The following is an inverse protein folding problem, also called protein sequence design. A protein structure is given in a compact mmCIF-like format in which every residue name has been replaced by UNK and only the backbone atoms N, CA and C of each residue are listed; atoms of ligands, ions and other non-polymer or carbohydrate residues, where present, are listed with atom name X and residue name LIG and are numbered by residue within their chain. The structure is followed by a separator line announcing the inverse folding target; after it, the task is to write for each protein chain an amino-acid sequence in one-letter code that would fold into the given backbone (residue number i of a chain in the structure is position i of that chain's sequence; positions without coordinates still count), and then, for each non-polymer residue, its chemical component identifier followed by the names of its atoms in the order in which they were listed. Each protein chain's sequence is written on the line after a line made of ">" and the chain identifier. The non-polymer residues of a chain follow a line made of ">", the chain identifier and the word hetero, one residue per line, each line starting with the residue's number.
data_IF_479548246085
#
_entry.id   IF_479548246085
#
_cell.length_a   1.000
_cell.length_b   1.000
_cell.length_c   1.000
_cell.angle_alpha   90.00
_cell.angle_beta   90.00
_cell.angle_gamma   90.00
#
_symmetry.space_group_name_H-M   'P 1'
#
loop_
_entity.id
_entity.type
_entity.pdbx_description
1 polymer ?
#
# COMPACT_ATOMS: atom_id res chain seq x y z
N UNK A 1 12.15 -15.24 -7.42
CA UNK A 1 11.57 -16.09 -6.28
C UNK A 1 10.27 -15.28 -6.19
N UNK A 2 9.62 -16.09 -5.19
CA UNK A 2 8.16 -15.07 -4.95
C UNK A 2 8.08 -14.12 -3.74
N UNK A 3 7.95 -12.90 -4.38
CA UNK A 3 7.89 -11.75 -3.42
C UNK A 3 6.81 -11.80 -2.35
N UNK A 4 5.36 -12.14 -3.23
CA UNK A 4 4.44 -12.92 -2.31
C UNK A 4 3.71 -13.82 -2.80
N UNK A 5 3.01 -15.15 -1.40
CA UNK A 5 2.82 -16.41 -2.00
C UNK A 5 1.80 -16.25 -0.29
N UNK A 6 0.53 -17.10 -1.01
CA UNK A 6 -0.58 -17.75 -0.28
C UNK A 6 -0.59 -19.18 -0.79
N UNK A 7 -1.33 -20.02 0.12
CA UNK A 7 -1.51 -21.47 -0.10
C UNK A 7 -2.95 -21.58 1.12
N UNK A 8 -3.64 -21.88 0.29
CA UNK A 8 -5.16 -22.00 0.86
C UNK A 8 -5.70 -21.26 1.95
N UNK A 9 -5.39 -19.91 1.63
CA UNK A 9 -5.17 -18.87 2.40
C UNK A 9 -7.09 -18.29 2.69
N UNK A 10 -7.46 -18.75 3.40
CA UNK A 10 -8.72 -18.49 4.16
C UNK A 10 -9.20 -17.69 4.90
N UNK A 11 -10.18 -16.59 5.20
CA UNK A 11 -10.70 -16.24 6.10
C UNK A 11 -12.41 -16.17 6.47
N UNK A 12 -12.54 -16.49 7.97
CA UNK A 12 -13.89 -16.46 8.12
C UNK A 12 -13.99 -15.85 9.02
N UNK A 13 -15.31 -14.99 8.80
CA UNK A 13 -15.63 -14.49 10.58
C UNK A 13 -17.21 -15.17 10.86
N UNK A 14 -17.35 -15.73 11.34
CA UNK A 14 -18.77 -16.85 12.37
C UNK A 14 -18.76 -17.70 11.23
N UNK A 15 -19.80 -17.27 10.18
CA UNK A 15 -20.66 -17.72 9.10
C UNK A 15 -20.39 -17.66 8.14
N UNK A 16 -19.81 -16.24 7.86
CA UNK A 16 -19.29 -15.39 6.52
C UNK A 16 -17.94 -15.33 6.53
N UNK A 17 -17.85 -16.10 4.41
CA UNK A 17 -16.55 -16.31 4.18
C UNK A 17 -16.32 -15.16 3.35
N UNK A 18 -14.90 -14.43 4.12
CA UNK A 18 -14.80 -13.38 3.26
C UNK A 18 -13.74 -13.72 2.76
N UNK A 19 -12.49 -14.81 2.78
CA UNK A 19 -11.63 -15.42 1.73
C UNK A 19 -11.80 -17.28 1.63
N UNK A 20 -11.82 -17.13 0.54
CA UNK A 20 -11.70 -18.70 1.06
C UNK A 20 -10.86 -19.29 0.15
N UNK A 21 -10.14 -20.52 0.44
CA UNK A 21 -8.89 -21.07 -0.64
C UNK A 21 -7.74 -20.17 -1.55
N UNK A 22 -8.14 -19.11 -0.99
CA UNK A 22 -6.71 -18.47 -2.33
C UNK A 22 -5.05 -18.59 -2.48
N UNK A 23 -4.97 -19.02 -3.30
CA UNK A 23 -3.86 -19.67 -3.26
C UNK A 23 -2.79 -18.83 -4.85
N UNK A 24 -1.71 -18.01 -4.53
CA UNK A 24 -1.48 -17.34 -5.50
C UNK A 24 -0.03 -16.73 -5.22
N UNK A 25 0.59 -16.23 -6.41
CA UNK A 25 2.23 -16.12 -5.72
C UNK A 25 2.82 -15.20 -6.99
N UNK A 26 3.38 -14.16 -6.37
CA UNK A 26 4.00 -12.83 -7.21
C UNK A 26 5.45 -12.75 -7.07
N UNK A 27 5.53 -12.27 -7.82
CA UNK A 27 7.12 -12.50 -8.42
C UNK A 27 7.79 -11.24 -7.79
N UNK A 28 9.19 -11.43 -7.64
CA UNK A 28 9.68 -10.36 -7.42
C UNK A 28 10.26 -9.29 -8.79
N UNK A 29 10.05 -8.01 -8.27
CA UNK A 29 10.19 -7.11 -9.58
C UNK A 29 8.45 -7.05 -10.53
N UNK A 30 7.73 -7.58 -10.40
CA UNK A 30 6.49 -7.74 -10.57
C UNK A 30 5.52 -6.41 -10.38
N UNK A 31 4.83 -6.48 -11.23
CA UNK A 31 3.33 -5.55 -10.72
C UNK A 31 2.22 -6.61 -10.98
N UNK A 32 1.25 -6.80 -9.86
CA UNK A 32 0.58 -7.57 -9.79
C UNK A 32 -0.72 -6.47 -9.25
N UNK A 33 -1.78 -6.91 -10.16
CA UNK A 33 -3.54 -6.73 -9.88
C UNK A 33 -4.33 -7.07 -9.45
N UNK A 34 -5.33 -6.94 -7.57
CA UNK A 34 -5.66 -7.65 -7.54
C UNK A 34 -6.64 -7.49 -7.68
N UNK A 35 -8.14 -7.79 -9.11
CA UNK A 35 -9.04 -6.65 -9.50
C UNK A 35 -10.33 -8.04 -8.47
N UNK A 36 -11.12 -7.24 -8.28
CA UNK A 36 -12.61 -7.23 -8.03
C UNK A 36 -13.68 -6.38 -7.35
N UNK A 37 -14.57 -7.00 -7.72
CA UNK A 37 -15.91 -6.30 -6.70
C UNK A 37 -15.65 -5.82 -5.48
N UNK A 38 -16.39 -4.57 -5.03
CA UNK A 38 -16.76 -4.58 -3.47
C UNK A 38 -17.17 -5.38 -2.46
N UNK A 39 -16.74 -5.78 -1.97
CA UNK A 39 -16.92 -7.10 -0.98
C UNK A 39 -16.04 -8.58 -1.53
N UNK A 40 -15.38 -8.58 -2.46
CA UNK A 40 -15.15 -9.59 -2.87
C UNK A 40 -13.69 -9.89 -1.82
N UNK A 41 -13.29 -9.69 -1.09
CA UNK A 41 -12.72 -9.99 0.07
C UNK A 41 -10.79 -9.55 0.13
N UNK A 42 -10.89 -8.14 -0.88
CA UNK A 42 -9.77 -7.28 -1.52
C UNK A 42 -8.83 -6.79 -0.50
N UNK A 43 -9.24 -6.09 0.40
CA UNK A 43 -8.93 -5.53 1.83
C UNK A 43 -8.29 -6.73 3.23
N UNK A 44 -9.57 -7.61 2.88
CA UNK A 44 -8.97 -9.02 3.91
C UNK A 44 -8.47 -9.68 3.54
N UNK A 45 -7.67 -9.92 2.45
CA UNK A 45 -6.30 -10.40 1.80
C UNK A 45 -4.92 -9.47 2.20
N UNK A 46 -5.43 -8.04 2.33
CA UNK A 46 -4.67 -7.29 2.21
C UNK A 46 -4.16 -7.14 3.73
N UNK A 47 -5.16 -7.12 4.65
CA UNK A 47 -5.33 -7.41 6.13
C UNK A 47 -4.64 -8.41 6.68
N UNK A 48 -4.59 -9.40 5.84
CA UNK A 48 -3.38 -10.95 6.54
C UNK A 48 -2.48 -11.11 5.94
N UNK A 49 -2.19 -10.41 4.62
CA UNK A 49 -1.01 -10.19 4.07
C UNK A 49 0.04 -9.44 4.95
N UNK A 50 -0.68 -8.65 5.09
CA UNK A 50 0.16 -7.48 6.34
C UNK A 50 0.19 -7.63 7.97
N UNK A 51 -0.09 -9.43 8.16
CA UNK A 51 -0.39 -9.68 9.42
C UNK A 51 -1.13 -8.66 10.63
N UNK A 52 -2.22 -7.86 9.52
CA UNK A 52 -3.14 -7.30 10.61
C UNK A 52 -4.48 -8.41 11.24
N UNK A 53 -4.78 -9.23 10.45
CA UNK A 53 -5.53 -10.20 10.25
C UNK A 53 -5.11 -11.34 10.31
N UNK A 54 -5.40 -12.39 11.41
CA UNK A 54 -4.69 -13.57 11.27
C UNK A 54 -5.92 -14.75 10.65
N UNK A 55 -4.83 -15.31 9.63
CA UNK A 55 -5.82 -16.15 8.49
C UNK A 55 -6.72 -17.07 10.03
N UNK A 56 -7.95 -18.19 8.70
CA UNK A 56 -8.14 -19.25 9.60
C UNK A 56 -7.81 -20.37 9.10
N UNK A 57 -7.41 -20.22 8.23
CA UNK A 57 -6.63 -21.45 7.86
C UNK A 57 -5.66 -21.27 6.32
N UNK A 58 -5.00 -22.14 5.88
CA UNK A 58 -3.79 -21.77 4.98
C UNK A 58 -2.50 -20.87 5.61
N UNK A 59 -1.58 -20.43 4.88
CA UNK A 59 -0.55 -19.57 4.74
C UNK A 59 -0.32 -18.69 4.21
N UNK A 60 0.37 -17.58 4.04
CA UNK A 60 0.79 -16.48 3.17
C UNK A 60 2.24 -16.15 4.00
N UNK A 61 2.97 -15.80 3.02
CA UNK A 61 4.09 -15.20 3.05
C UNK A 61 4.47 -13.89 2.69
N UNK A 62 5.51 -13.10 2.63
CA UNK A 62 6.09 -11.67 2.03
C UNK A 62 7.65 -11.83 2.22
N UNK A 63 8.24 -11.83 1.07
CA UNK A 63 9.90 -11.92 0.91
C UNK A 63 10.59 -13.22 1.69
N UNK A 64 9.46 -14.27 1.69
CA UNK A 64 10.02 -15.81 2.48
C UNK A 64 9.51 -15.36 3.77
N UNK A 65 9.14 -14.25 4.20
CA UNK A 65 8.72 -14.22 6.14
C UNK A 65 7.27 -14.86 5.96
N UNK A 66 6.85 -15.26 6.82
CA UNK A 66 5.31 -15.66 7.72
C UNK A 66 4.91 -14.37 8.24
N UNK A 67 3.63 -14.07 7.18
CA UNK A 67 2.89 -13.24 7.62
C UNK A 67 2.21 -13.24 9.17
N UNK A 68 1.89 -14.28 9.85
CA UNK A 68 1.54 -14.46 11.19
C UNK A 68 2.59 -14.47 12.25
N UNK A 69 4.21 -14.87 11.83
CA UNK A 69 4.95 -14.80 13.19
C UNK A 69 6.11 -13.96 12.72
N UNK A 70 6.35 -13.02 11.59
CA UNK A 70 7.38 -12.34 11.05
C UNK A 70 6.72 -10.98 10.88
N UNK A 71 5.48 -10.64 11.09
CA UNK A 71 4.62 -9.57 10.56
C UNK A 71 5.39 -8.15 10.76
N UNK A 72 6.95 -7.90 11.84
CA UNK A 72 7.31 -6.59 12.25
C UNK A 72 8.33 -7.18 10.81
N UNK A 73 9.05 -8.00 10.77
CA UNK A 73 10.07 -7.79 9.72
C UNK A 73 9.28 -7.51 8.27
N UNK A 74 8.16 -7.86 8.08
CA UNK A 74 7.75 -7.94 6.81
C UNK A 74 7.28 -6.11 6.47
N UNK A 75 6.81 -5.75 7.72
CA UNK A 75 6.34 -4.13 7.91
C UNK A 75 7.77 -2.92 7.91
N UNK A 76 8.87 -3.70 8.13
CA UNK A 76 9.65 -2.65 8.13
C UNK A 76 10.27 -2.72 6.28
N UNK A 77 9.68 -3.65 5.47
CA UNK A 77 10.34 -3.71 3.92
C UNK A 77 9.16 -3.62 3.15
N UNK A 78 8.17 -2.98 3.78
CA UNK A 78 6.85 -2.74 2.71
C UNK A 78 6.61 -1.42 2.90
N UNK A 79 5.74 -0.90 1.71
CA UNK A 79 5.26 1.01 1.37
C UNK A 79 3.73 0.15 1.58
N UNK A 80 2.72 0.83 2.62
CA UNK A 80 1.00 0.50 2.42
C UNK A 80 0.43 1.61 2.05
N UNK A 81 -0.27 1.90 1.15
CA UNK A 81 -1.41 2.57 0.64
C UNK A 81 -2.68 1.78 1.00
N UNK A 82 -3.09 2.24 1.97
CA UNK A 82 -4.74 1.76 2.76
C UNK A 82 -5.97 2.64 1.68
N UNK A 83 -6.78 1.83 1.23
CA UNK A 83 -7.81 2.41 1.31
C UNK A 83 -8.32 3.35 2.44
N UNK A 84 -8.57 4.06 2.21
CA UNK A 84 -9.86 5.65 3.04
C UNK A 84 -8.49 5.83 4.04
N UNK A 85 -7.64 6.28 3.92
CA UNK A 85 -5.88 6.73 4.70
C UNK A 85 -6.78 8.03 5.59
N UNK A 86 -7.14 7.52 7.09
CA UNK A 86 -7.65 8.30 7.87
C UNK A 86 -6.02 9.30 8.13
N UNK A 87 -6.32 10.72 7.73
CA UNK A 87 -4.81 11.52 8.05
C UNK A 87 -5.33 11.98 9.78
N UNK A 88 -4.22 12.52 9.79
CA UNK A 88 -3.75 13.63 11.05
C UNK A 88 -4.46 14.53 11.00
N UNK A 89 -5.46 15.08 10.95
CA UNK A 89 -6.17 16.52 10.52
C UNK A 89 -5.26 17.98 10.88
N UNK A 90 -4.88 18.17 12.00
CA UNK A 90 -3.60 18.31 12.11
C UNK A 90 -2.31 18.90 11.90
N UNK A 91 -1.90 17.78 11.54
CA UNK A 91 -1.03 17.69 10.73
C UNK A 91 -0.45 18.14 9.69
N UNK A 92 0.31 18.75 8.75
CA UNK A 92 1.06 18.92 7.64
C UNK A 92 1.15 18.07 7.01
N UNK A 93 0.83 18.01 5.05
CA UNK A 93 1.54 16.57 4.42
C UNK A 93 2.25 16.37 4.75
N UNK A 94 3.66 17.40 4.78
CA UNK A 94 4.63 17.20 5.24
C UNK A 94 5.01 17.02 6.14
N UNK A 95 4.54 17.10 7.70
CA UNK A 95 4.71 16.31 8.72
C UNK A 95 4.79 14.77 8.29
N UNK A 96 3.18 14.67 7.80
CA UNK A 96 2.98 13.07 8.00
C UNK A 96 4.42 12.58 6.84
N UNK A 97 4.40 13.31 5.96
CA UNK A 97 5.72 12.04 5.61
C UNK A 97 7.50 12.39 6.25
N UNK A 98 7.23 13.20 7.36
CA UNK A 98 8.70 13.42 7.93
C UNK A 98 8.66 12.52 9.17
N UNK A 99 6.81 12.07 9.49
CA UNK A 99 6.72 10.67 10.66
C UNK A 99 7.08 9.75 10.49
N UNK A 100 6.72 9.43 8.69
CA UNK A 100 6.69 8.36 8.00
C UNK A 100 8.53 7.69 7.91
N UNK A 101 9.30 8.72 7.69
CA UNK A 101 10.93 8.79 7.72
C UNK A 101 11.25 8.83 9.45
N UNK A 102 10.95 9.47 10.24
CA UNK A 102 11.17 8.81 11.76
C UNK A 102 11.26 7.53 12.39
N UNK A 103 9.49 7.42 11.60
CA UNK A 103 9.19 5.96 11.94
C UNK A 103 9.75 4.49 11.29
N UNK A 104 10.39 4.87 10.08
CA UNK A 104 10.76 3.84 9.24
C UNK A 104 12.43 3.85 10.15
N UNK A 105 13.15 4.94 10.52
CA UNK A 105 14.71 5.20 10.28
C UNK A 105 15.28 5.58 9.33
N UNK A 106 14.55 6.10 8.06
CA UNK A 106 15.12 6.16 6.74
C UNK A 106 15.55 7.57 6.74
N UNK A 107 16.27 7.59 5.82
CA UNK A 107 17.11 9.01 5.10
C UNK A 107 16.89 10.01 3.82
N UNK A 108 15.54 9.57 4.05
CA UNK A 108 14.36 10.09 2.64
C UNK A 108 14.29 11.91 2.90
N UNK A 109 14.73 12.76 1.87
CA UNK A 109 14.23 13.83 1.92
C UNK A 109 12.36 14.36 1.34
N UNK A 110 11.76 14.41 2.60
CA UNK A 110 10.65 14.72 2.86
C UNK A 110 9.79 15.66 1.66
N UNK A 111 10.44 16.61 0.88
CA UNK A 111 10.07 17.46 0.20
C UNK A 111 10.24 17.00 -1.15
N UNK A 112 11.60 16.15 -1.61
CA UNK A 112 11.89 15.62 -2.75
C UNK A 112 10.25 14.57 -3.34
N UNK A 113 9.80 13.87 -1.66
CA UNK A 113 8.93 12.49 -1.76
C UNK A 113 8.05 13.62 -2.38
N UNK A 114 7.56 14.68 -1.62
CA UNK A 114 6.37 15.66 -2.02
C UNK A 114 6.24 15.67 -3.44
N UNK A 115 7.49 16.42 -3.93
CA UNK A 115 7.42 16.70 -5.34
C UNK A 115 6.99 15.81 -5.88
N UNK A 116 7.85 14.44 -5.75
CA UNK A 116 7.41 13.00 -6.59
C UNK A 116 6.05 12.55 -6.52
N UNK A 117 5.29 12.81 -5.49
CA UNK A 117 3.42 12.79 -5.73
C UNK A 117 2.59 13.72 -6.00
N UNK A 118 3.56 14.42 -6.54
CA UNK A 118 3.01 15.71 -7.42
C UNK A 118 1.78 16.67 -6.51
N UNK A 119 2.01 16.71 -4.91
CA UNK A 119 1.65 17.43 -3.81
C UNK A 119 2.39 19.07 -3.98
N UNK A 120 1.24 19.83 -4.27
CA UNK A 120 1.96 21.24 -3.96
C UNK A 120 2.68 21.75 -3.08
N UNK A 121 3.61 22.24 -2.96
CA UNK A 121 5.07 22.48 -1.39
C UNK A 121 4.31 23.55 -0.96
N UNK A 122 3.39 24.50 -1.54
CA UNK A 122 2.21 25.28 -0.53
C UNK A 122 0.95 24.39 0.27
N UNK A 123 0.58 23.64 -0.13
CA UNK A 123 -0.31 22.88 -0.30
C UNK A 123 0.48 21.37 0.83
N UNK A 124 1.09 21.22 0.84
CA UNK A 124 1.98 20.25 1.62
C UNK A 124 2.32 20.80 3.54
N UNK A 125 2.15 22.18 3.48
CA UNK A 125 2.31 22.93 4.57
C UNK A 125 1.21 23.37 5.23
N UNK A 126 0.22 23.19 4.62
CA UNK A 126 -1.32 23.08 5.15
C UNK A 126 -1.73 21.83 5.95
N UNK A 127 -2.50 22.16 7.06
CA UNK A 127 -3.06 20.84 7.55
C UNK A 127 -3.50 20.05 6.57
N UNK A 128 -3.52 18.28 7.16
CA UNK A 128 -4.33 17.74 6.09
C UNK A 128 -5.73 17.10 6.20
N UNK A 129 -6.31 17.82 7.52
CA UNK A 129 -7.94 18.03 7.31
C UNK A 129 -8.37 18.86 6.34
N UNK A 130 -7.96 19.92 5.67
CA UNK A 130 -8.30 20.32 5.01
C UNK A 130 -8.18 20.03 3.44
N UNK A 131 -7.27 19.04 3.23
CA UNK A 131 -7.11 18.45 1.78
C UNK A 131 -8.42 17.92 1.38
N UNK A 132 -8.50 17.84 -0.20
CA UNK A 132 -9.16 17.24 -1.37
C UNK A 132 -8.63 15.41 -0.82
N UNK A 133 -9.46 14.75 -1.41
CA UNK A 133 -9.21 13.02 -1.36
C UNK A 133 -7.85 13.32 -2.41
N UNK A 134 -7.85 13.26 -3.47
CA UNK A 134 -6.99 13.66 -4.13
C UNK A 134 -5.16 13.85 -3.94
N UNK A 135 -5.51 14.95 -2.60
CA UNK A 135 -4.36 15.57 -2.16
C UNK A 135 -3.70 14.25 -0.91
N UNK A 136 -5.45 13.90 -0.08
CA UNK A 136 -4.60 12.78 0.68
C UNK A 136 -4.33 11.75 0.30
N UNK A 137 -4.90 11.23 -1.05
CA UNK A 137 -4.33 10.25 -1.81
C UNK A 137 -3.09 10.32 -2.17
N UNK A 138 -2.25 11.31 -2.73
CA UNK A 138 -1.11 12.01 -3.07
C UNK A 138 -0.38 12.07 -1.54
N UNK A 139 -0.69 12.50 -0.76
CA UNK A 139 0.48 12.28 0.48
C UNK A 139 0.49 11.26 1.21
N UNK A 140 -0.76 10.11 1.13
CA UNK A 140 -0.21 8.79 0.87
C UNK A 140 0.52 7.76 0.63
N UNK A 141 0.48 7.91 -0.98
CA UNK A 141 1.13 7.08 -1.79
C UNK A 141 2.47 7.96 -1.37
N UNK A 142 2.89 9.46 -0.64
CA UNK A 142 4.23 9.62 -0.80
C UNK A 142 4.76 8.99 0.66
N UNK A 143 4.14 8.69 1.91
CA UNK A 143 4.31 8.13 2.88
C UNK A 143 4.44 6.59 2.81
N UNK A 144 4.05 5.40 1.50
CA UNK A 144 4.18 4.63 1.24
C UNK A 144 5.40 4.40 0.82
N UNK A 145 5.93 5.18 -0.18
CA UNK A 145 7.35 5.29 -0.60
C UNK A 145 8.78 5.76 -0.07
N UNK A 146 8.06 5.65 1.49
CA UNK A 146 9.60 6.30 2.34
C UNK A 146 10.02 5.01 2.73
N UNK A 147 11.72 5.19 2.32
CA UNK A 147 12.62 4.29 2.90
C UNK A 147 12.42 2.79 1.82
N UNK A 148 12.07 3.46 0.56
CA UNK A 148 12.52 2.66 -0.79
C UNK A 148 12.16 1.26 -0.52
N UNK A 149 10.72 0.97 -0.16
CA UNK A 149 10.36 -0.72 0.03
C UNK A 149 10.28 -1.40 -1.13
N UNK A 150 10.58 -2.97 -0.79
CA UNK A 150 11.07 -3.77 -1.16
C UNK A 150 9.57 -4.33 -1.86
N UNK A 151 8.85 -4.29 -1.07
CA UNK A 151 6.71 -4.88 -1.76
C UNK A 151 6.32 -3.61 -1.50
N UNK A 152 5.40 -2.99 -2.21
CA UNK A 152 4.84 -1.46 -2.40
C UNK A 152 3.18 -2.24 -2.65
N UNK A 153 2.42 -2.38 -1.73
CA UNK A 153 1.02 -2.56 -1.49
C UNK A 153 0.31 -1.35 -1.45
N UNK A 154 -0.60 -1.28 -2.38
CA UNK A 154 -1.74 -0.32 -2.96
C UNK A 154 -2.94 -0.66 -2.93
N UNK A 155 -3.91 -0.12 -1.87
CA UNK A 155 -5.04 -0.76 -1.97
C UNK A 155 -6.21 0.38 -2.49
N UNK A 156 -7.03 0.91 -3.88
CA UNK A 156 -7.81 1.23 -4.51
C UNK A 156 -6.53 2.53 -4.42
N UNK A 157 -5.58 2.75 -5.25
CA UNK A 157 -4.68 3.60 -4.99
C UNK A 157 -4.74 5.03 -6.24
N UNK A 158 -6.16 4.51 -6.99
CA UNK A 158 -6.66 5.70 -7.89
C UNK A 158 -7.91 6.68 -7.46
N UNK A 159 -8.38 6.09 -6.37
CA UNK A 159 -9.60 6.63 -5.56
C UNK A 159 -9.33 7.89 -5.31
N UNK A 160 -10.25 8.62 -6.14
CA UNK A 160 -9.92 10.13 -5.50
C UNK A 160 -8.87 11.10 -6.80
N UNK A 161 -8.54 10.37 -6.89
CA UNK A 161 -7.36 11.05 -8.39
C UNK A 161 -8.32 11.40 -9.93
N UNK A 162 -7.36 12.64 -10.50
CA UNK A 162 -8.06 13.09 -11.55
C UNK A 162 -6.79 12.48 -12.76
N UNK A 163 -7.49 12.80 -13.57
CA UNK A 163 -6.34 11.79 -15.05
C UNK A 163 -4.95 12.20 -14.59
N UNK A 164 -4.60 13.12 -14.23
CA UNK A 164 -3.04 13.75 -14.37
C UNK A 164 -2.75 12.88 -13.32
N UNK A 165 -2.94 12.39 -11.76
CA UNK A 165 -2.62 11.96 -10.76
C UNK A 165 -2.72 10.64 -11.24
N UNK A 166 -3.57 10.00 -12.27
CA UNK A 166 -3.59 8.63 -12.15
C UNK A 166 -2.53 8.61 -13.09
N UNK A 167 -2.28 9.31 -14.14
CA UNK A 167 -1.12 8.98 -14.77
C UNK A 167 0.31 8.97 -13.85
N UNK A 168 0.28 9.89 -13.04
CA UNK A 168 2.03 10.15 -11.89
C UNK A 168 1.54 9.10 -11.80
N UNK A 169 1.07 8.36 -10.34
CA UNK A 169 0.76 7.32 -9.90
C UNK A 169 1.11 5.71 -11.29
N UNK A 170 0.89 5.92 -12.20
CA UNK A 170 1.34 4.87 -13.23
C UNK A 170 2.67 4.96 -13.37
N UNK A 171 3.26 5.97 -13.73
CA UNK A 171 4.25 6.59 -13.67
C UNK A 171 5.31 5.99 -12.39
N UNK A 172 5.33 6.39 -11.02
CA UNK A 172 5.66 5.78 -9.97
C UNK A 172 5.95 4.21 -9.58
N UNK A 173 4.50 3.57 -10.11
CA UNK A 173 4.57 2.37 -9.81
C UNK A 173 5.65 1.49 -10.91
N UNK A 174 5.62 2.59 -12.29
CA UNK A 174 6.94 1.95 -13.37
C UNK A 174 7.97 1.96 -13.13
N UNK A 175 8.72 3.23 -12.16
CA UNK A 175 9.80 3.73 -11.75
C UNK A 175 10.22 2.54 -10.24
N UNK A 176 9.22 2.55 -9.40
CA UNK A 176 9.52 1.42 -8.27
C UNK A 176 9.70 -0.50 -8.71
N UNK A 177 9.04 -0.70 -9.65
CA UNK A 177 9.28 -2.13 -10.53
C UNK A 177 10.53 -1.98 -11.19
N UNK A 178 11.09 -0.82 -11.67
CA UNK A 178 12.51 -0.67 -12.74
C UNK A 178 13.53 -0.45 -11.23
N UNK A 179 13.41 -0.03 -10.08
CA UNK A 179 14.32 -0.12 -9.51
C UNK A 179 14.07 -1.34 -8.62
N UNK A 180 12.96 -2.36 -8.90
CA UNK A 180 13.33 -3.98 -8.68
C UNK A 180 12.32 -4.31 -7.61
N UNK A 181 11.40 -2.91 -6.78
CA UNK A 181 10.21 -3.31 -6.03
C UNK A 181 9.41 -4.12 -6.52
N UNK A 182 8.50 -4.92 -5.91
CA UNK A 182 7.33 -5.43 -6.37
C UNK A 182 6.32 -4.88 -6.12
N UNK A 183 4.99 -4.77 -6.96
CA UNK A 183 3.86 -3.74 -6.66
C UNK A 183 2.64 -4.46 -6.29
N UNK A 184 2.23 -4.67 -5.40
CA UNK A 184 0.63 -5.35 -5.39
C UNK A 184 -0.41 -3.87 -5.42
N UNK A 185 -1.69 -4.04 -6.00
CA UNK A 185 -2.22 -3.35 -6.12
C UNK A 185 -3.42 -3.78 -5.89
N UNK A 186 -4.84 -3.37 -5.25
CA UNK A 186 -6.06 -3.93 -5.49
C UNK A 186 -7.15 -2.87 -6.30
N UNK A 187 -7.70 -3.54 -7.42
CA UNK A 187 -8.75 -2.55 -7.84
C UNK A 187 -10.10 -3.24 -7.98
N UNK A 188 -11.12 -2.40 -7.87
CA UNK A 188 -12.53 -2.84 -8.07
C UNK A 188 -12.63 -1.95 -9.67
N UNK A 189 -11.95 -1.70 -10.78
CA UNK A 189 -12.11 -1.07 -12.45
C UNK A 189 -11.24 -1.81 -12.92
N UNK A 190 -11.17 -2.09 -13.62
CA UNK A 190 -10.95 -3.03 -14.50
C UNK A 190 -10.15 -2.18 -16.00
N UNK A 191 -9.58 -0.84 -16.12
CA UNK A 191 -9.32 0.16 -17.01
C UNK A 191 -7.78 -0.28 -16.80
#
# INVERSE_FOLDING_TARGET
>A
MAAIETDGLTRRFGDFVAVEDLSLAVEEGEVFGFLGPNGAGKSTTISMLLGFLKPSSGTASILGHDVTTKSRAIRERIGLLPEGYDVYENLTGREHVVSAIETKGAEDDADAIIDRVGLDPDDARRPAGEYSKGMQQRMSLGVALVGDPDVLVLDEPSSGLDPKGIKLLRQIVREEVDRGATVFFSSHVLD
#
